data_IF_721904338855
#
_entry.id   IF_721904338855
#
_cell.length_a   1.000
_cell.length_b   1.000
_cell.length_c   1.000
_cell.angle_alpha   90.00
_cell.angle_beta   90.00
_cell.angle_gamma   90.00
#
_symmetry.space_group_name_H-M   'P 1'
#
loop_
_entity.id
_entity.type
_entity.pdbx_description
1 polymer ?
#
# COMPACT_ATOMS: atom_id res chain seq x y z
N UNK A 1 39.41 -5.15 29.39
CA UNK A 1 39.67 -3.97 28.89
C UNK A 1 38.75 -3.50 27.94
N UNK A 2 38.19 -2.23 28.45
CA UNK A 2 36.40 -2.20 27.43
C UNK A 2 37.46 -1.27 26.29
N UNK A 3 36.73 -1.17 25.07
CA UNK A 3 36.97 0.07 23.95
C UNK A 3 35.36 0.17 23.69
N UNK A 4 35.02 2.11 24.18
CA UNK A 4 33.62 2.63 23.74
C UNK A 4 33.99 3.26 23.19
N UNK A 5 33.17 3.37 21.78
CA UNK A 5 33.11 4.20 20.67
C UNK A 5 31.48 4.19 20.46
N UNK A 6 30.87 5.55 21.13
CA UNK A 6 30.45 6.63 20.61
C UNK A 6 29.04 6.64 19.46
N UNK A 7 27.87 6.58 20.10
CA UNK A 7 26.76 7.32 19.51
C UNK A 7 27.11 8.21 18.36
N UNK A 8 26.59 8.40 17.63
CA UNK A 8 26.82 9.72 16.72
C UNK A 8 24.79 10.02 16.72
N UNK A 9 24.75 11.23 17.63
CA UNK A 9 23.56 11.82 17.12
C UNK A 9 23.80 12.85 15.80
N UNK A 10 22.88 12.50 14.82
CA UNK A 10 22.42 13.38 13.87
C UNK A 10 21.20 14.35 13.61
N UNK A 11 21.61 15.39 14.34
CA UNK A 11 20.87 16.75 14.39
C UNK A 11 20.25 16.85 13.36
N UNK A 12 18.47 17.03 13.30
CA UNK A 12 18.06 17.01 11.62
C UNK A 12 16.77 18.58 12.32
N UNK A 13 17.25 19.69 12.01
CA UNK A 13 16.66 20.89 12.05
C UNK A 13 15.40 21.12 12.03
N UNK A 14 15.20 21.82 13.28
CA UNK A 14 13.50 22.37 13.01
C UNK A 14 13.21 23.44 12.39
N UNK A 15 12.56 23.65 11.20
CA UNK A 15 12.10 25.23 10.84
C UNK A 15 10.93 26.21 11.36
N UNK A 16 11.21 26.80 12.08
CA UNK A 16 10.46 27.13 12.38
C UNK A 16 9.77 28.35 11.96
N UNK A 17 8.45 28.03 11.51
CA UNK A 17 7.33 29.48 11.22
C UNK A 17 6.88 29.72 11.38
N UNK A 18 7.67 31.31 11.67
CA UNK A 18 6.79 32.31 13.33
C UNK A 18 5.45 32.78 12.58
N UNK A 19 4.67 32.87 13.37
CA UNK A 19 3.42 33.75 13.56
C UNK A 19 3.39 35.56 13.44
N UNK A 20 3.04 36.01 12.74
CA UNK A 20 2.72 37.52 12.59
C UNK A 20 1.97 37.82 11.46
N UNK A 21 1.05 38.20 11.72
CA UNK A 21 0.52 39.67 11.75
C UNK A 21 -1.35 40.00 11.65
N UNK A 22 -1.83 40.65 12.36
CA UNK A 22 -3.23 40.78 11.78
C UNK A 22 -3.59 42.17 11.50
N UNK A 23 -4.94 42.64 10.38
CA UNK A 23 -5.28 43.92 10.02
C UNK A 23 -5.11 44.46 8.60
N UNK A 24 -5.95 44.10 7.82
CA UNK A 24 -7.54 45.14 8.05
C UNK A 24 -8.33 44.72 6.29
N UNK A 25 -9.28 44.83 6.56
CA UNK A 25 -10.59 44.92 5.30
C UNK A 25 -10.76 44.35 4.50
N UNK A 26 -11.79 43.20 4.14
CA UNK A 26 -13.13 43.29 3.05
C UNK A 26 -12.64 43.18 1.91
N UNK A 27 -13.04 42.27 1.54
CA UNK A 27 -13.59 41.66 -0.20
C UNK A 27 -14.17 40.22 0.25
N UNK A 28 -15.28 40.10 0.70
CA UNK A 28 -16.16 38.63 1.02
C UNK A 28 -16.97 39.22 -0.51
N UNK A 29 -16.82 38.35 -1.74
CA UNK A 29 -17.29 36.97 -2.01
C UNK A 29 -16.51 36.39 -2.31
N UNK A 30 -15.47 35.27 -2.20
CA UNK A 30 -15.27 34.31 -3.42
C UNK A 30 -15.77 33.03 -2.66
N UNK A 31 -16.62 32.37 -3.54
CA UNK A 31 -16.96 30.90 -3.00
C UNK A 31 -15.44 29.81 -2.94
N UNK A 32 -15.31 30.22 -1.34
CA UNK A 32 -14.41 29.36 -1.23
C UNK A 32 -15.43 28.00 -0.42
N UNK A 33 -15.46 26.78 -0.86
CA UNK A 33 -16.43 26.02 -0.13
C UNK A 33 -16.39 25.73 1.21
N UNK A 34 -17.37 26.04 2.19
CA UNK A 34 -17.61 25.84 3.23
C UNK A 34 -17.34 24.94 3.80
N UNK A 35 -16.48 23.98 4.49
CA UNK A 35 -16.20 23.27 5.21
C UNK A 35 -16.92 23.13 6.04
N UNK A 36 -17.92 22.21 6.36
CA UNK A 36 -19.17 22.16 7.31
C UNK A 36 -18.34 21.39 8.27
N UNK A 37 -19.23 21.37 9.68
CA UNK A 37 -18.64 21.50 11.20
C UNK A 37 -18.20 20.07 10.92
N UNK A 38 -19.16 18.90 10.91
CA UNK A 38 -18.81 17.80 10.98
C UNK A 38 -17.13 17.27 10.30
N UNK A 39 -17.14 18.11 9.15
CA UNK A 39 -15.78 17.43 8.49
C UNK A 39 -14.64 18.22 8.74
N UNK A 40 -14.92 19.03 9.90
CA UNK A 40 -13.81 19.95 10.35
C UNK A 40 -13.47 18.63 11.99
N UNK A 41 -14.82 18.68 12.42
CA UNK A 41 -14.47 18.09 13.42
C UNK A 41 -13.76 16.47 12.99
N UNK A 42 -13.80 16.09 11.89
CA UNK A 42 -13.37 14.51 11.30
C UNK A 42 -11.75 15.21 11.08
N UNK A 43 -11.64 16.31 10.24
CA UNK A 43 -9.97 16.41 10.13
C UNK A 43 -9.45 17.13 11.87
N UNK A 44 -10.01 17.50 12.27
CA UNK A 44 -9.29 17.49 13.88
C UNK A 44 -8.97 16.30 14.45
N UNK A 45 -9.95 15.10 14.16
CA UNK A 45 -9.84 13.77 15.05
C UNK A 45 -8.63 12.91 14.43
N UNK A 46 -8.80 13.37 12.76
CA UNK A 46 -7.30 12.91 12.16
C UNK A 46 -5.85 13.39 12.24
N UNK A 47 -6.21 14.65 12.43
CA UNK A 47 -4.85 15.23 13.34
C UNK A 47 -4.29 14.44 14.05
N UNK A 48 -5.27 14.49 14.74
CA UNK A 48 -4.85 13.83 16.45
C UNK A 48 -4.25 12.38 15.89
N UNK A 49 -5.36 11.72 15.19
CA UNK A 49 -4.33 10.64 14.91
C UNK A 49 -2.71 10.52 14.09
N UNK A 50 -3.21 11.30 13.05
CA UNK A 50 -1.65 11.68 12.22
C UNK A 50 -0.50 12.12 13.01
N UNK A 51 -0.88 12.64 14.41
CA UNK A 51 0.23 13.49 15.15
C UNK A 51 0.50 12.00 15.79
N UNK A 52 -0.20 11.31 16.56
CA UNK A 52 -0.26 10.12 17.17
C UNK A 52 0.76 9.02 16.40
N UNK A 53 0.49 8.97 15.11
CA UNK A 53 1.18 8.44 14.66
C UNK A 53 2.76 8.55 14.09
N UNK A 54 3.18 10.19 14.11
CA UNK A 54 4.39 11.06 13.95
C UNK A 54 4.82 10.35 14.79
N UNK A 55 4.70 10.54 16.53
CA UNK A 55 5.10 10.48 17.10
C UNK A 55 5.78 9.17 17.33
N UNK A 56 4.87 7.70 17.03
CA UNK A 56 5.47 6.91 17.02
C UNK A 56 6.58 6.52 16.09
N UNK A 57 6.36 6.79 14.94
CA UNK A 57 7.21 6.77 13.80
C UNK A 57 8.58 7.05 13.94
N UNK A 58 8.63 8.78 14.63
CA UNK A 58 9.71 9.46 15.25
C UNK A 58 10.44 8.28 16.85
N UNK A 59 10.08 7.86 17.33
CA UNK A 59 9.87 6.65 18.60
C UNK A 59 10.82 5.77 17.70
N UNK A 60 10.65 5.46 16.46
CA UNK A 60 11.16 4.12 15.96
C UNK A 60 10.24 3.09 16.24
N UNK A 61 8.60 3.38 16.74
CA UNK A 61 8.06 2.14 17.15
C UNK A 61 6.77 1.87 15.89
N UNK A 62 7.41 1.79 14.44
CA UNK A 62 6.85 1.76 13.28
C UNK A 62 5.25 0.85 13.69
N UNK A 63 4.96 -0.12 13.91
CA UNK A 63 4.21 -0.67 14.18
C UNK A 63 2.70 -0.28 15.31
N UNK A 64 3.45 0.46 15.94
CA UNK A 64 2.26 1.30 16.40
C UNK A 64 1.82 2.31 15.98
N UNK A 65 3.09 2.74 15.30
CA UNK A 65 2.56 4.16 14.18
C UNK A 65 1.60 3.77 12.63
N UNK A 66 1.66 2.37 12.20
CA UNK A 66 0.87 2.30 11.62
C UNK A 66 -0.73 1.89 12.38
N UNK A 67 -0.43 1.15 13.90
CA UNK A 67 -1.59 0.60 13.83
C UNK A 67 -2.54 2.09 14.50
N UNK A 68 -1.69 3.14 14.48
CA UNK A 68 -2.60 4.54 14.48
C UNK A 68 -3.23 4.91 13.48
N UNK A 69 -2.23 5.03 12.75
CA UNK A 69 -3.03 5.29 11.20
C UNK A 69 -4.21 4.70 10.17
N UNK A 70 -4.10 3.14 10.93
CA UNK A 70 -5.91 2.47 10.89
C UNK A 70 -6.96 2.96 11.15
N UNK A 71 -6.52 4.26 12.27
CA UNK A 71 -7.82 5.02 13.11
C UNK A 71 -8.17 5.88 11.75
N UNK A 72 -7.94 6.11 10.75
CA UNK A 72 -8.01 7.11 9.76
C UNK A 72 -8.45 6.37 8.30
N UNK A 73 -9.61 6.60 8.43
CA UNK A 73 -10.79 6.17 6.86
C UNK A 73 -10.12 6.82 5.62
N UNK A 74 -9.47 5.89 4.69
CA UNK A 74 -8.69 6.40 3.49
C UNK A 74 -9.99 6.96 2.72
N UNK A 75 -10.94 6.61 2.78
CA UNK A 75 -11.92 7.24 1.89
C UNK A 75 -12.49 8.33 1.93
N UNK A 76 -12.33 8.72 3.41
CA UNK A 76 -12.62 10.10 3.81
C UNK A 76 -11.15 11.24 3.20
N UNK A 77 -10.27 10.64 3.21
CA UNK A 77 -8.61 11.51 2.81
C UNK A 77 -8.84 12.31 1.24
N UNK A 78 -9.90 11.29 0.72
CA UNK A 78 -10.11 12.06 -0.93
C UNK A 78 -11.04 13.07 -0.81
N UNK A 79 -11.47 13.03 0.50
CA UNK A 79 -12.54 14.40 0.24
C UNK A 79 -11.48 15.76 0.31
N UNK A 80 -12.62 16.44 -0.14
CA UNK A 80 -12.04 18.21 -0.03
C UNK A 80 -12.08 18.62 1.12
N UNK A 81 -10.69 19.20 1.29
CA UNK A 81 -10.14 19.67 2.83
C UNK A 81 -9.26 18.69 3.27
N UNK A 82 -8.86 17.67 3.05
CA UNK A 82 -8.00 16.65 3.64
C UNK A 82 -6.85 16.44 2.96
N UNK A 83 -6.57 17.21 1.86
CA UNK A 83 -5.65 16.92 1.35
C UNK A 83 -3.75 17.17 2.38
N UNK A 84 -3.98 18.03 3.16
CA UNK A 84 -2.59 18.04 4.04
C UNK A 84 -2.93 16.92 4.83
N UNK A 85 -3.52 15.66 5.26
CA UNK A 85 -4.10 14.87 6.23
C UNK A 85 -3.42 13.46 4.84
N UNK A 86 -3.95 13.87 3.95
CA UNK A 86 -3.87 12.46 3.14
C UNK A 86 -1.90 12.26 2.47
N UNK A 87 -1.67 13.46 2.37
CA UNK A 87 0.21 13.67 2.25
C UNK A 87 0.79 13.10 3.25
N UNK A 88 0.07 13.81 4.63
CA UNK A 88 1.15 12.80 5.83
C UNK A 88 0.72 11.53 6.13
N UNK A 89 -0.53 11.58 5.95
CA UNK A 89 -0.26 9.66 6.28
C UNK A 89 0.03 8.94 5.24
N UNK A 90 -0.01 9.09 4.10
CA UNK A 90 1.20 8.46 2.99
C UNK A 90 2.70 8.21 3.32
N UNK A 91 2.62 9.60 3.81
CA UNK A 91 4.01 9.62 3.91
C UNK A 91 4.66 9.21 4.83
N UNK A 92 3.84 9.15 6.51
CA UNK A 92 4.34 8.24 7.33
C UNK A 92 4.09 6.94 7.34
N UNK A 93 3.01 6.76 6.72
CA UNK A 93 2.99 5.10 6.15
C UNK A 93 4.24 4.50 5.34
N UNK A 94 4.79 5.00 4.28
CA UNK A 94 6.28 5.15 3.24
C UNK A 94 6.88 5.20 4.55
N UNK A 95 7.23 5.73 5.42
CA UNK A 95 8.50 6.03 6.37
C UNK A 95 8.52 4.38 7.08
N UNK A 96 7.16 4.31 7.72
CA UNK A 96 7.23 3.24 8.51
C UNK A 96 7.43 1.69 7.98
N UNK A 97 6.96 1.75 6.46
CA UNK A 97 7.37 0.22 5.31
C UNK A 97 8.66 0.73 5.80
N UNK A 98 9.07 1.05 5.14
CA UNK A 98 10.77 1.58 4.54
C UNK A 98 11.53 0.95 6.10
N UNK A 99 11.32 1.39 6.81
CA UNK A 99 12.02 0.75 8.16
C UNK A 99 11.84 -0.56 8.71
N UNK A 100 10.38 -0.93 8.56
CA UNK A 100 10.11 -2.56 8.94
C UNK A 100 10.55 -3.03 7.94
N UNK A 101 10.95 -3.02 6.52
CA UNK A 101 11.47 -3.78 5.76
C UNK A 101 12.81 -3.89 5.85
N UNK A 102 13.44 -2.89 6.00
CA UNK A 102 14.88 -2.84 6.48
C UNK A 102 15.32 -3.53 7.61
N UNK A 103 14.16 -3.83 8.56
CA UNK A 103 14.42 -4.48 9.99
C UNK A 103 14.16 -5.87 9.40
N UNK A 104 13.29 -6.37 8.80
CA UNK A 104 12.76 -7.48 8.49
C UNK A 104 14.34 -8.36 7.44
N UNK A 105 14.57 -7.16 6.61
CA UNK A 105 16.30 -7.68 5.61
C UNK A 105 17.41 -8.54 7.13
N UNK A 106 17.01 -7.44 8.08
CA UNK A 106 17.97 -7.08 8.45
C UNK A 106 18.33 -8.90 9.83
N UNK A 107 16.70 -8.65 10.43
CA UNK A 107 16.70 -10.44 11.04
C UNK A 107 16.72 -11.15 9.99
N UNK A 108 16.59 -11.96 8.69
CA UNK A 108 16.57 -12.51 7.80
C UNK A 108 18.57 -12.63 7.52
N UNK A 109 19.26 -11.74 7.56
CA UNK A 109 20.87 -12.05 7.99
C UNK A 109 21.15 -12.41 8.91
N UNK A 110 20.10 -12.46 10.08
CA UNK A 110 20.63 -12.61 11.38
C UNK A 110 20.05 -13.57 12.28
N UNK A 111 20.46 -14.75 11.97
CA UNK A 111 19.77 -16.14 12.51
C UNK A 111 18.25 -16.65 13.04
N UNK A 112 18.41 -17.74 12.27
CA UNK A 112 17.29 -18.91 13.02
C UNK A 112 17.03 -18.71 14.83
N UNK A 113 16.15 -18.20 15.11
CA UNK A 113 16.01 -19.00 16.30
C UNK A 113 14.34 -18.21 17.00
N UNK A 114 13.42 -18.95 17.35
CA UNK A 114 12.08 -18.53 17.73
C UNK A 114 12.01 -17.50 18.76
N UNK A 115 10.84 -16.91 18.82
CA UNK A 115 10.01 -16.34 20.23
C UNK A 115 8.45 -15.98 19.31
N UNK A 116 7.66 -16.02 18.98
CA UNK A 116 6.17 -15.82 19.25
C UNK A 116 5.95 -14.82 20.11
N UNK A 117 5.00 -13.89 19.35
CA UNK A 117 4.25 -13.42 20.42
C UNK A 117 2.93 -12.71 18.77
N UNK A 118 1.17 -13.39 19.30
CA UNK A 118 0.20 -13.17 18.56
C UNK A 118 0.20 -11.85 17.56
N UNK A 119 0.74 -11.22 16.38
CA UNK A 119 0.41 -10.22 15.62
C UNK A 119 0.04 -11.09 14.33
N UNK A 120 -0.66 -10.49 13.16
CA UNK A 120 -0.56 -10.92 11.95
C UNK A 120 0.47 -10.78 11.64
N UNK A 121 1.81 -12.02 11.24
CA UNK A 121 3.08 -11.92 10.52
C UNK A 121 2.94 -12.28 9.27
N UNK A 122 3.09 -10.97 8.81
CA UNK A 122 3.01 -10.88 7.43
C UNK A 122 4.56 -11.70 6.64
N UNK A 123 4.34 -13.08 7.54
CA UNK A 123 5.62 -13.57 6.98
C UNK A 123 5.93 -14.25 5.75
N UNK A 124 6.70 -14.38 5.23
CA UNK A 124 7.47 -14.68 4.37
C UNK A 124 7.00 -16.24 3.78
N UNK A 125 6.63 -16.69 2.93
CA UNK A 125 6.19 -18.23 2.75
C UNK A 125 7.10 -18.70 1.25
N UNK A 126 6.63 -19.98 1.28
CA UNK A 126 7.52 -20.94 0.22
C UNK A 126 6.84 -21.18 -0.56
N UNK A 127 5.63 -20.86 -1.22
CA UNK A 127 4.16 -21.38 -1.73
C UNK A 127 4.46 -21.22 -3.11
N UNK A 128 5.32 -19.91 -3.65
CA UNK A 128 5.42 -19.85 -4.57
C UNK A 128 6.78 -20.98 -5.40
N UNK A 129 7.48 -21.44 -4.32
CA UNK A 129 8.08 -22.32 -4.75
C UNK A 129 7.68 -23.52 -5.80
N UNK A 130 6.95 -23.97 -5.73
CA UNK A 130 6.13 -25.01 -6.85
C UNK A 130 5.57 -24.39 -7.52
N UNK A 131 5.53 -23.13 -7.87
CA UNK A 131 4.79 -21.80 -8.95
C UNK A 131 5.78 -20.67 -9.78
N UNK A 132 7.03 -20.87 -9.95
CA UNK A 132 8.24 -19.49 -9.83
C UNK A 132 7.62 -19.07 -10.99
N UNK A 133 6.90 -19.25 -11.75
CA UNK A 133 6.44 -18.25 -12.83
C UNK A 133 5.57 -17.52 -12.42
N UNK A 134 4.91 -17.68 -11.63
CA UNK A 134 4.01 -16.72 -10.94
C UNK A 134 4.54 -15.79 -9.96
N UNK A 135 5.49 -15.85 -9.93
CA UNK A 135 6.71 -14.72 -8.88
C UNK A 135 7.27 -13.60 -9.78
N UNK A 136 6.96 -12.34 -9.89
CA UNK A 136 7.59 -11.87 -11.01
C UNK A 136 6.36 -10.31 -10.68
N UNK A 137 7.20 -9.57 -11.82
CA UNK A 137 6.89 -8.34 -11.92
C UNK A 137 5.13 -8.09 -12.76
N UNK A 138 4.21 -7.40 -12.58
CA UNK A 138 2.95 -7.38 -13.20
C UNK A 138 2.38 -6.18 -13.81
N UNK A 139 2.22 -5.41 -14.91
CA UNK A 139 2.06 -4.12 -14.91
C UNK A 139 0.44 -4.32 -15.19
N UNK A 140 -0.23 -3.81 -14.82
CA UNK A 140 -2.38 -3.33 -14.64
C UNK A 140 -2.32 -3.20 -16.12
N UNK A 141 -2.66 -3.64 -17.27
CA UNK A 141 -3.16 -3.91 -18.75
C UNK A 141 -4.31 -2.76 -18.65
N UNK A 142 -5.00 -2.44 -17.72
CA UNK A 142 -6.18 -1.00 -18.12
C UNK A 142 -5.37 0.24 -16.92
N UNK A 143 -4.01 0.45 -17.71
CA UNK A 143 -4.14 1.54 -17.13
C UNK A 143 -4.65 2.81 -17.36
N UNK A 144 -5.76 3.22 -16.46
CA UNK A 144 -7.02 4.51 -16.48
C UNK A 144 -6.11 5.19 -15.08
N UNK A 145 -6.18 6.43 -15.97
CA UNK A 145 -5.74 7.38 -14.88
C UNK A 145 -6.21 7.82 -13.52
N UNK A 146 -7.50 7.36 -13.81
CA UNK A 146 -8.46 7.38 -12.68
C UNK A 146 -8.62 5.77 -12.02
N UNK A 147 -7.80 5.39 -12.21
CA UNK A 147 -7.55 3.78 -10.98
C UNK A 147 -6.24 3.63 -10.64
N UNK A 148 -6.52 3.20 -9.45
CA UNK A 148 -5.22 3.79 -8.31
C UNK A 148 -3.61 2.80 -8.67
N UNK A 149 -4.53 1.51 -9.46
CA UNK A 149 -3.12 0.37 -9.00
C UNK A 149 -2.18 0.55 -10.88
N UNK A 150 -0.85 0.35 -10.51
CA UNK A 150 -0.08 0.76 -11.83
C UNK A 150 0.73 -0.56 -12.40
N UNK A 151 1.67 -1.45 -10.68
CA UNK A 151 2.66 -2.06 -10.87
C UNK A 151 1.88 -3.35 -9.90
N UNK A 152 2.48 -4.13 -9.95
CA UNK A 152 2.43 -5.92 -8.56
C UNK A 152 3.67 -6.21 -9.09
N UNK A 153 4.28 -6.05 -7.95
CA UNK A 153 5.26 -7.49 -7.86
C UNK A 153 5.17 -8.07 -6.43
N UNK A 154 5.38 -9.73 -7.38
CA UNK A 154 5.65 -10.45 -6.25
C UNK A 154 6.46 -11.22 -6.20
N UNK A 155 7.27 -11.26 -4.98
CA UNK A 155 8.50 -12.14 -4.71
C UNK A 155 8.35 -13.41 -4.72
N UNK A 156 9.56 -13.88 -4.80
CA UNK A 156 9.52 -15.85 -4.86
C UNK A 156 9.07 -16.31 -3.27
N UNK A 157 9.44 -15.71 -2.08
CA UNK A 157 9.14 -15.62 -0.70
C UNK A 157 7.69 -15.13 -0.49
N UNK A 158 6.68 -14.84 -1.61
CA UNK A 158 5.34 -14.06 -1.25
C UNK A 158 5.29 -12.81 -0.84
N UNK A 159 6.41 -12.15 -0.71
CA UNK A 159 6.03 -10.67 -0.54
C UNK A 159 5.69 -10.03 -1.64
N UNK A 160 4.57 -9.05 -1.48
CA UNK A 160 3.90 -8.18 -2.31
C UNK A 160 4.15 -6.78 -2.16
N UNK A 161 4.35 -6.25 -3.24
CA UNK A 161 4.73 -4.88 -3.21
C UNK A 161 3.85 -3.87 -4.83
N UNK A 162 2.40 -3.66 -4.26
CA UNK A 162 2.02 -2.99 -5.47
C UNK A 162 2.38 -1.85 -5.41
N UNK A 163 2.44 -0.91 -6.78
CA UNK A 163 2.73 0.49 -6.85
C UNK A 163 1.63 1.18 -7.55
N UNK A 164 1.18 2.74 -7.04
CA UNK A 164 -0.23 3.66 -7.46
C UNK A 164 0.53 4.31 -8.43
N UNK A 165 -0.54 5.16 -9.27
CA UNK A 165 -0.98 5.82 -9.81
C UNK A 165 -0.73 7.25 -9.40
N UNK A 166 -0.98 7.41 -8.19
CA UNK A 166 -0.54 8.51 -7.14
C UNK A 166 0.91 8.76 -6.80
N UNK A 167 1.60 7.66 -6.82
CA UNK A 167 2.87 7.43 -6.39
C UNK A 167 2.80 6.99 -4.78
N UNK A 168 1.65 6.39 -4.23
CA UNK A 168 1.56 5.41 -2.96
C UNK A 168 1.58 4.25 -3.44
N UNK A 169 1.89 3.27 -2.28
CA UNK A 169 2.29 1.72 -2.38
C UNK A 169 1.53 0.75 -1.57
N UNK A 170 1.28 -0.16 -1.62
CA UNK A 170 0.58 -1.16 -1.07
C UNK A 170 1.52 -2.52 -0.75
N UNK A 171 1.53 -2.88 0.66
CA UNK A 171 2.11 -3.98 0.52
C UNK A 171 1.53 -5.22 1.24
N UNK A 172 1.79 -6.60 0.82
CA UNK A 172 1.21 -7.49 1.32
C UNK A 172 1.87 -8.75 1.21
N UNK A 173 1.01 -9.76 1.33
CA UNK A 173 2.17 -11.32 1.46
C UNK A 173 0.62 -12.20 0.53
N UNK A 174 1.38 -13.04 -0.16
CA UNK A 174 0.92 -13.74 -1.55
C UNK A 174 0.72 -15.02 -0.64
N UNK A 175 -0.39 -15.65 -1.05
CA UNK A 175 0.03 -17.55 -1.00
C UNK A 175 -0.77 -17.99 -2.83
N UNK A 176 -0.09 -18.76 -3.01
CA UNK A 176 -0.65 -19.16 -3.84
C UNK A 176 -0.87 -21.06 -4.12
N UNK A 177 -2.22 -21.40 -4.54
CA UNK A 177 -2.38 -22.62 -4.96
C UNK A 177 -2.25 -23.16 -6.34
N UNK A 178 -2.25 -24.32 -6.16
CA UNK A 178 -3.01 -24.79 -7.81
C UNK A 178 -4.61 -25.29 -7.82
N UNK A 179 -5.22 -24.32 -8.79
CA UNK A 179 -6.36 -24.52 -9.38
C UNK A 179 -7.17 -25.41 -10.37
N UNK A 180 -8.41 -25.34 -10.86
CA UNK A 180 -8.54 -25.81 -12.16
C UNK A 180 -9.96 -25.06 -12.60
N UNK A 181 -9.81 -23.81 -12.37
CA UNK A 181 -11.10 -23.14 -12.17
C UNK A 181 -11.45 -22.40 -13.57
N UNK A 182 -12.59 -22.99 -14.34
CA UNK A 182 -12.93 -22.19 -15.72
C UNK A 182 -13.83 -21.05 -15.85
N UNK A 183 -14.02 -20.21 -16.89
CA UNK A 183 -14.58 -19.49 -16.99
C UNK A 183 -14.74 -18.23 -16.66
N UNK A 184 -13.53 -17.83 -15.78
CA UNK A 184 -12.69 -16.74 -15.14
C UNK A 184 -12.76 -15.55 -16.44
N UNK A 185 -12.90 -14.29 -15.91
CA UNK A 185 -12.88 -13.75 -16.89
C UNK A 185 -11.46 -13.00 -16.42
N UNK A 186 -10.37 -12.57 -17.85
CA UNK A 186 -9.49 -11.91 -18.06
C UNK A 186 -9.17 -11.35 -19.22
N UNK A 187 -8.45 -10.11 -19.01
CA UNK A 187 -8.51 -9.89 -20.22
C UNK A 187 -7.81 -9.91 -21.66
N UNK A 188 -7.82 -9.72 -22.64
CA UNK A 188 -7.06 -9.99 -23.50
C UNK A 188 -5.80 -9.52 -23.69
N UNK A 189 -4.50 -9.58 -23.21
CA UNK A 189 -2.88 -8.98 -23.21
C UNK A 189 -2.61 -9.09 -24.58
N UNK A 190 -3.01 -9.73 -25.58
CA UNK A 190 -2.48 -9.83 -26.95
C UNK A 190 -2.95 -8.78 -27.74
N UNK A 191 -3.86 -8.21 -27.35
CA UNK A 191 -4.51 -7.30 -28.79
C UNK A 191 -4.47 -5.81 -28.03
N UNK A 192 -4.72 -4.74 -28.02
CA UNK A 192 -4.22 -3.05 -27.62
C UNK A 192 -5.77 -2.98 -27.40
N UNK A 193 -6.57 -3.54 -27.18
CA UNK A 193 -8.21 -3.71 -26.88
C UNK A 193 -8.53 -4.13 -25.70
N UNK A 194 -9.42 -3.47 -25.49
CA UNK A 194 -10.05 -3.88 -23.83
C UNK A 194 -11.22 -4.63 -24.11
N UNK A 195 -10.80 -6.03 -24.42
CA UNK A 195 -11.80 -7.01 -25.13
C UNK A 195 -11.63 -7.95 -23.63
N UNK A 196 -12.62 -8.60 -23.17
CA UNK A 196 -12.10 -9.67 -22.30
C UNK A 196 -12.25 -10.78 -22.60
N UNK A 197 -11.97 -11.93 -22.05
CA UNK A 197 -12.27 -13.10 -22.50
C UNK A 197 -12.10 -14.34 -21.34
N UNK A 198 -12.85 -15.29 -21.47
CA UNK A 198 -12.62 -16.28 -20.34
C UNK A 198 -11.65 -17.63 -20.26
N UNK A 199 -10.92 -17.47 -19.48
CA UNK A 199 -9.87 -18.60 -19.18
C UNK A 199 -10.00 -19.51 -18.56
N UNK A 200 -9.21 -20.67 -18.21
CA UNK A 200 -9.81 -21.85 -16.86
C UNK A 200 -7.59 -21.42 -16.32
N UNK A 201 -7.87 -20.71 -15.33
CA UNK A 201 -6.78 -20.58 -14.44
C UNK A 201 -6.53 -21.70 -13.76
N UNK A 202 -4.92 -21.69 -13.42
CA UNK A 202 -4.16 -22.76 -13.25
C UNK A 202 -3.87 -22.75 -11.69
N UNK A 203 -3.65 -21.26 -11.31
CA UNK A 203 -3.48 -21.22 -10.13
C UNK A 203 -4.61 -19.99 -9.76
N UNK A 204 -4.52 -20.34 -8.25
CA UNK A 204 -5.06 -18.80 -7.39
C UNK A 204 -4.12 -18.18 -6.38
N UNK A 205 -3.59 -17.08 -6.49
CA UNK A 205 -3.21 -15.98 -5.77
C UNK A 205 -3.62 -15.31 -4.45
N UNK A 206 -3.82 -15.21 -3.09
CA UNK A 206 -4.20 -14.54 -2.71
C UNK A 206 -3.21 -13.79 -1.95
N UNK A 207 -3.53 -12.34 -2.01
CA UNK A 207 -2.81 -11.62 -1.22
C UNK A 207 -3.72 -10.82 0.11
N UNK A 208 -3.04 -11.23 1.02
CA UNK A 208 -3.03 -10.41 2.20
C UNK A 208 -2.50 -9.27 2.27
N UNK A 209 -3.18 -7.94 2.47
CA UNK A 209 -2.79 -6.48 2.32
C UNK A 209 -2.57 -6.29 3.70
N UNK A 210 -1.26 -5.22 4.21
CA UNK A 210 -0.97 -4.51 5.57
C UNK A 210 -2.19 -3.91 6.08
N UNK A 211 -3.21 -3.87 5.85
CA UNK A 211 -4.16 -3.33 6.04
C UNK A 211 -5.62 -4.76 6.79
N UNK A 212 -4.98 -5.44 6.22
CA UNK A 212 -5.67 -6.98 6.70
C UNK A 212 -6.88 -7.44 5.76
N UNK A 213 -6.61 -6.68 4.35
CA UNK A 213 -7.68 -6.94 3.22
C UNK A 213 -6.87 -8.27 2.88
N UNK A 214 -8.37 -8.94 1.75
CA UNK A 214 -7.76 -9.90 1.29
C UNK A 214 -7.98 -9.40 -0.32
N UNK A 215 -7.20 -10.05 -1.26
CA UNK A 215 -7.50 -10.05 -2.58
C UNK A 215 -7.21 -11.15 -3.59
N UNK A 216 -7.93 -11.70 -4.49
CA UNK A 216 -7.73 -12.65 -5.14
C UNK A 216 -7.35 -12.90 -6.28
N UNK A 217 -6.30 -13.11 -6.92
CA UNK A 217 -6.02 -12.93 -8.36
C UNK A 217 -5.95 -14.64 -8.89
N UNK A 218 -6.12 -14.77 -9.99
CA UNK A 218 -6.30 -15.77 -10.48
C UNK A 218 -5.62 -16.23 -11.85
N UNK A 219 -4.60 -17.06 -11.63
CA UNK A 219 -3.16 -17.16 -12.90
C UNK A 219 -3.29 -18.43 -14.07
N UNK A 220 -2.99 -17.92 -15.12
CA UNK A 220 -3.06 -18.91 -16.47
C UNK A 220 -1.81 -18.67 -17.27
N UNK A 221 -1.32 -19.45 -18.05
CA UNK A 221 -0.05 -19.35 -18.88
C UNK A 221 -0.42 -18.82 -20.27
N UNK A 222 -0.53 -17.58 -20.81
CA UNK A 222 -0.27 -16.74 -22.15
C UNK A 222 -0.23 -17.85 -23.19
N UNK A 223 -0.67 -18.02 -24.31
CA UNK A 223 -0.11 -18.79 -25.43
C UNK A 223 1.63 -18.69 -25.68
N UNK A 224 2.34 -17.56 -25.13
CA UNK A 224 3.69 -17.42 -25.60
C UNK A 224 4.38 -17.73 -24.26
N UNK A 225 3.73 -18.29 -23.47
CA UNK A 225 4.17 -18.75 -21.97
C UNK A 225 4.78 -17.88 -20.67
N UNK A 226 4.27 -16.88 -20.81
CA UNK A 226 4.21 -15.66 -19.88
C UNK A 226 3.15 -16.30 -18.68
N UNK A 227 3.33 -16.21 -17.65
CA UNK A 227 2.68 -15.67 -16.53
C UNK A 227 1.34 -14.84 -16.80
N UNK A 228 -0.02 -14.78 -16.40
CA UNK A 228 -0.94 -13.64 -16.41
C UNK A 228 -1.75 -13.52 -15.16
N UNK A 229 -1.61 -12.88 -14.65
CA UNK A 229 -2.82 -12.66 -13.47
C UNK A 229 -4.03 -11.75 -13.95
N UNK A 230 -5.12 -12.04 -13.48
CA UNK A 230 -6.18 -11.73 -13.66
C UNK A 230 -7.53 -11.63 -12.07
N UNK A 231 -7.99 -10.36 -12.00
CA UNK A 231 -8.75 -10.49 -10.49
C UNK A 231 -10.59 -11.29 -10.66
N UNK A 232 -10.61 -11.53 -12.15
CA UNK A 232 -11.90 -12.15 -12.56
C UNK A 232 -13.09 -11.40 -12.37
N UNK A 233 -12.97 -9.68 -12.61
CA UNK A 233 -13.58 -8.78 -12.40
C UNK A 233 -13.52 -7.80 -14.02
N UNK A 234 -15.35 -7.72 -14.42
CA UNK A 234 -15.90 -6.99 -15.31
C UNK A 234 -15.33 -5.17 -14.98
N UNK A 235 -15.12 -3.96 -15.42
CA UNK A 235 -15.36 -3.19 -15.38
C UNK A 235 -15.79 -1.87 -15.67
N UNK A 236 -15.91 -1.08 -16.03
CA UNK A 236 -17.25 -0.07 -16.52
C UNK A 236 -16.29 0.53 -17.79
N UNK A 237 -16.85 0.75 -18.87
CA UNK A 237 -16.10 0.95 -20.14
C UNK A 237 -16.15 -0.18 -20.95
N UNK A 238 -16.10 -1.62 -20.29
CA UNK A 238 -16.34 -3.09 -21.11
C UNK A 238 -16.98 -3.15 -22.24
N UNK A 239 -17.63 -2.32 -22.46
CA UNK A 239 -18.83 -2.75 -23.00
C UNK A 239 -18.70 -3.49 -24.66
N UNK A 240 -18.84 -4.50 -24.67
CA UNK A 240 -19.12 -5.70 -25.68
C UNK A 240 -18.63 -5.52 -27.44
#
# INVERSE_FOLDING_TARGET
>A
MMKKVRILFCVLTVMTFAMAGCSSKSASTSDKPTISSKTRDKISEYEGTIKSARNLNESGDYKASNKALNGIRVADLSNHGFGSLKTEYFQLQKSNDAFLLKKAKKQNQATGTNTGSGTTDLSTNNSFSSYPKFAGDYEFYNYDPDRLQSDLVIDSDGTVLQENTDGSSFHGVATISGINEGNVLSYDVTTDTNKTKKITANVKVTVTWSNGENETYYGYMSYDGNAVLTDGKSYDGDSQ
#
